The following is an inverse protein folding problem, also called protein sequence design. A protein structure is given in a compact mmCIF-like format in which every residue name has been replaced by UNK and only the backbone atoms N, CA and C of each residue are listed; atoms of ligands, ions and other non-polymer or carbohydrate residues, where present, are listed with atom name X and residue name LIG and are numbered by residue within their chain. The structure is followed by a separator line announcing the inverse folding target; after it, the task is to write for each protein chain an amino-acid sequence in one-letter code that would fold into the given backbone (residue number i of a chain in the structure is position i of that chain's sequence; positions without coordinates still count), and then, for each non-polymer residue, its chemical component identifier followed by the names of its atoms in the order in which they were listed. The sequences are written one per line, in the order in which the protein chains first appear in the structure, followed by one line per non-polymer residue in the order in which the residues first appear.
data_IF_410608773833
#
_entry.id   IF_410608773833
#
_cell.length_a   1.000
_cell.length_b   1.000
_cell.length_c   1.000
_cell.angle_alpha   90.00
_cell.angle_beta   90.00
_cell.angle_gamma   90.00
#
_symmetry.space_group_name_H-M   'P 1'
#
loop_
_entity.id
_entity.type
_entity.pdbx_description
1 polymer ?
#
# COMPACT_ATOMS: atom_id res chain seq x y z
N UNK A 1 -16.73 -6.96 -1.37
CA UNK A 1 -15.10 -6.82 -2.25
C UNK A 1 -14.30 -8.07 -2.09
N UNK A 2 -13.79 -8.49 -2.89
CA UNK A 2 -12.56 -10.17 -2.51
C UNK A 2 -11.52 -8.88 -1.81
N UNK A 3 -10.76 -9.94 -1.22
CA UNK A 3 -9.46 -9.46 -0.58
C UNK A 3 -8.53 -8.75 -1.31
N UNK A 4 -8.14 -9.45 -2.94
CA UNK A 4 -7.58 -8.35 -4.08
C UNK A 4 -7.85 -6.76 -3.63
N UNK A 5 -9.71 -6.62 -3.98
CA UNK A 5 -10.22 -5.14 -4.25
C UNK A 5 -9.97 -4.62 -2.85
N UNK A 6 -10.02 -5.01 -1.62
CA UNK A 6 -9.93 -4.49 -0.79
C UNK A 6 -8.05 -3.90 -0.48
N UNK A 7 -6.85 -4.77 -0.82
CA UNK A 7 -5.72 -4.74 -0.78
C UNK A 7 -5.47 -3.39 -1.70
N UNK A 8 -5.73 -3.45 -3.34
CA UNK A 8 -5.77 -2.89 -4.34
C UNK A 8 -6.59 -1.08 -3.89
N UNK A 9 -7.56 -1.19 -3.15
CA UNK A 9 -7.74 0.34 -2.77
C UNK A 9 -7.58 0.59 -1.82
N UNK A 10 -6.60 0.03 -0.63
CA UNK A 10 -5.92 0.40 0.05
C UNK A 10 -4.43 1.00 -0.29
N UNK A 11 -4.28 0.68 -0.93
CA UNK A 11 -2.75 0.46 -1.80
C UNK A 11 -3.21 2.08 -2.44
N UNK A 12 -4.25 2.09 -3.75
CA UNK A 12 -4.73 3.16 -4.22
C UNK A 12 -4.46 4.25 -3.07
N UNK A 13 -5.00 4.41 -1.68
CA UNK A 13 -5.45 5.04 -0.84
C UNK A 13 -4.27 5.61 -0.36
N UNK A 14 -3.23 4.84 -0.23
CA UNK A 14 -1.43 4.80 0.59
C UNK A 14 -0.94 5.92 -0.35
N UNK A 15 -0.70 5.59 -1.47
CA UNK A 15 -0.80 6.34 -3.07
C UNK A 15 -0.81 7.70 -3.08
N UNK A 16 -2.47 7.65 -2.68
CA UNK A 16 -2.73 9.44 -2.98
C UNK A 16 -2.15 9.92 -1.73
N UNK A 17 -2.37 9.56 -0.38
CA UNK A 17 -2.03 10.60 1.10
C UNK A 17 -0.37 10.73 0.65
N UNK A 18 0.40 9.70 0.42
CA UNK A 18 1.82 9.61 -0.05
C UNK A 18 2.08 11.35 -0.58
N UNK A 19 1.28 10.73 -2.39
CA UNK A 19 1.77 12.12 -3.17
C UNK A 19 1.47 13.67 -2.43
N UNK A 20 -0.05 13.56 -1.53
CA UNK A 20 -0.55 14.79 -1.18
C UNK A 20 0.26 14.96 -0.07
N UNK A 21 1.56 14.16 0.62
CA UNK A 21 2.14 14.63 1.97
C UNK A 21 3.95 15.09 0.86
N UNK A 22 3.91 14.73 0.14
CA UNK A 22 5.07 14.82 -0.82
C UNK A 22 4.88 16.37 -1.43
N UNK A 23 3.82 16.69 -1.63
CA UNK A 23 3.60 18.17 -2.33
C UNK A 23 3.14 19.40 -1.22
N UNK A 24 3.17 18.85 0.29
CA UNK A 24 2.77 19.87 1.38
C UNK A 24 3.88 20.71 1.76
N UNK A 25 5.35 20.03 1.43
CA UNK A 25 6.46 20.06 2.28
C UNK A 25 6.62 20.59 3.31
N UNK A 26 5.63 20.08 4.38
CA UNK A 26 5.55 20.67 6.17
C UNK A 26 6.48 18.73 6.26
N UNK A 27 7.36 19.69 7.62
CA UNK A 27 8.40 19.13 8.32
C UNK A 27 7.51 17.48 8.62
N UNK A 28 6.04 18.03 9.16
CA UNK A 28 5.51 16.87 9.90
C UNK A 28 4.93 15.57 9.01
N UNK A 29 5.08 16.36 7.60
CA UNK A 29 4.62 15.27 6.26
C UNK A 29 5.70 14.49 6.20
N UNK A 30 6.96 14.06 6.53
CA UNK A 30 7.86 13.65 6.46
C UNK A 30 8.49 12.03 7.36
N UNK A 31 7.32 12.13 8.36
CA UNK A 31 7.03 11.03 9.53
C UNK A 31 5.62 9.87 8.75
N UNK A 32 4.85 11.10 8.07
CA UNK A 32 3.64 9.97 7.77
C UNK A 32 4.02 9.62 6.28
N UNK A 33 4.91 10.55 5.64
CA UNK A 33 5.16 9.78 4.24
C UNK A 33 6.06 8.09 4.49
N UNK A 34 6.92 8.22 5.84
CA UNK A 34 7.73 7.00 6.22
C UNK A 34 6.88 5.92 6.40
N UNK A 35 5.75 6.51 7.11
CA UNK A 35 4.81 5.11 7.76
C UNK A 35 3.70 5.02 6.62
N UNK A 36 3.32 5.59 5.52
CA UNK A 36 2.48 5.19 4.65
C UNK A 36 3.38 4.27 3.60
N UNK A 37 4.69 4.97 3.58
CA UNK A 37 5.24 3.84 2.87
C UNK A 37 5.89 2.94 2.83
N UNK A 38 5.98 2.44 4.57
CA UNK A 38 6.05 0.93 4.96
C UNK A 38 4.99 0.14 4.97
N UNK A 39 3.75 0.50 5.47
CA UNK A 39 2.36 -0.09 5.05
C UNK A 39 1.98 -0.08 3.53
N UNK A 40 2.71 0.54 2.33
CA UNK A 40 2.28 0.20 1.25
C UNK A 40 3.22 -0.69 1.18
N UNK A 41 4.49 -0.79 1.64
CA UNK A 41 5.08 -2.38 1.13
C UNK A 41 4.65 -3.50 1.84
N UNK A 42 4.19 -3.74 2.78
CA UNK A 42 3.63 -4.57 3.51
C UNK A 42 2.20 -5.23 2.89
N UNK A 43 1.81 -4.01 2.24
CA UNK A 43 0.46 -4.20 1.78
C UNK A 43 0.74 -4.90 0.04
N UNK A 44 1.42 -4.62 -0.47
CA UNK A 44 2.53 -5.57 -1.22
C UNK A 44 2.72 -6.41 -1.52
N UNK A 45 3.82 -6.46 -0.59
CA UNK A 45 3.86 -8.12 0.23
C UNK A 45 2.40 -9.16 0.44
N UNK A 46 1.13 -8.66 0.82
CA UNK A 46 0.26 -9.53 1.28
C UNK A 46 -0.22 -9.50 0.11
N UNK A 47 -0.54 -8.96 -1.03
CA UNK A 47 -1.06 -9.09 -2.40
C UNK A 47 -0.18 -10.17 -3.27
N UNK A 48 0.89 -10.07 -3.22
CA UNK A 48 1.97 -10.76 -3.77
C UNK A 48 1.70 -12.29 -3.23
N UNK A 49 1.63 -12.55 -2.13
CA UNK A 49 1.57 -13.77 -1.23
C UNK A 49 0.06 -14.51 -1.18
N UNK A 50 -1.02 -13.43 -1.36
CA UNK A 50 -2.31 -14.06 -1.62
C UNK A 50 -2.32 -14.60 -3.26
N UNK A 51 -1.77 -14.07 -3.97
CA UNK A 51 -1.75 -14.11 -5.54
C UNK A 51 -1.17 -15.63 -5.96
N UNK A 52 0.00 -15.73 -4.92
CA UNK A 52 0.92 -17.07 -5.43
C UNK A 52 0.06 -18.51 -4.57
N UNK A 53 -0.87 -18.08 -3.70
CA UNK A 53 -1.95 -19.27 -3.40
C UNK A 53 -2.75 -19.98 -4.13
N UNK A 54 -2.92 -18.62 -5.28
CA UNK A 54 -4.08 -19.33 -6.36
C UNK A 54 -2.95 -20.21 -7.96
N UNK A 55 -1.81 -19.90 -7.57
CA UNK A 55 -0.95 -20.30 -8.62
C UNK A 55 0.06 -22.08 -8.33
N UNK A 56 -0.38 -22.35 -7.27
CA UNK A 56 -0.10 -23.94 -6.98
C UNK A 56 -0.77 -24.83 -7.46
N UNK A 57 -0.55 -26.00 -8.87
CA UNK A 57 -1.09 -26.52 -9.24
C UNK A 57 -0.50 -28.12 -8.18
N UNK A 58 -1.11 -28.13 -7.13
CA UNK A 58 -1.14 -29.78 -7.63
C UNK A 58 -1.14 -30.84 -9.01
#
# INVERSE_FOLDING_TARGET
MSLQQKIEHEIAILRRLINRHKRCGDSESICMIIAYEYGLQTLMEIYELSNQKEVMPF
#
